data_IF_874218150763
#
_entry.id   IF_874218150763
#
_cell.length_a   1.000
_cell.length_b   1.000
_cell.length_c   1.000
_cell.angle_alpha   90.00
_cell.angle_beta   90.00
_cell.angle_gamma   90.00
#
_symmetry.space_group_name_H-M   'P 1'
#
loop_
_entity.id
_entity.type
_entity.pdbx_description
1 polymer ?
#
# COMPACT_ATOMS: atom_id res chain seq x y z
N UNK A 1 37.90 -0.17 -44.90
CA UNK A 1 38.40 0.13 -43.67
C UNK A 1 37.52 -1.20 -42.68
N UNK A 2 38.54 -1.97 -42.94
CA UNK A 2 37.83 -3.48 -42.89
C UNK A 2 39.12 -3.81 -41.70
N UNK A 3 39.53 -3.36 -41.00
CA UNK A 3 40.82 -3.50 -40.20
C UNK A 3 41.10 -3.15 -39.04
N UNK A 4 40.15 -2.70 -38.01
CA UNK A 4 40.11 -2.21 -36.58
C UNK A 4 39.43 -2.38 -35.59
N UNK A 5 38.57 -3.32 -35.69
CA UNK A 5 38.16 -3.97 -34.64
C UNK A 5 38.31 -5.40 -34.65
N UNK A 6 39.34 -6.13 -34.83
CA UNK A 6 39.53 -7.31 -34.62
C UNK A 6 40.50 -7.27 -33.20
N UNK A 7 40.11 -7.08 -32.24
CA UNK A 7 40.33 -7.43 -30.88
C UNK A 7 39.42 -8.55 -29.76
N UNK A 8 39.98 -9.69 -29.92
CA UNK A 8 39.33 -10.64 -29.11
C UNK A 8 39.76 -10.56 -27.44
N UNK A 9 39.06 -9.55 -26.95
CA UNK A 9 38.95 -9.03 -25.63
C UNK A 9 37.73 -9.24 -24.81
N UNK A 10 36.69 -9.03 -25.44
CA UNK A 10 35.44 -9.05 -24.95
C UNK A 10 34.64 -10.41 -24.35
N UNK A 11 35.14 -11.44 -25.44
CA UNK A 11 34.56 -12.92 -24.66
C UNK A 11 34.73 -13.56 -23.46
N UNK A 12 36.23 -12.90 -23.12
CA UNK A 12 36.69 -13.83 -21.83
C UNK A 12 36.14 -13.28 -20.51
N UNK A 13 35.09 -12.40 -20.04
CA UNK A 13 34.77 -11.97 -18.91
C UNK A 13 33.94 -12.91 -17.98
N UNK A 14 33.26 -13.95 -18.66
CA UNK A 14 32.46 -14.87 -17.51
C UNK A 14 32.79 -16.09 -17.43
N UNK A 15 33.73 -16.48 -16.92
CA UNK A 15 34.28 -18.25 -17.09
C UNK A 15 33.60 -18.73 -15.98
N UNK A 16 33.08 -18.15 -15.10
CA UNK A 16 32.44 -18.75 -13.66
C UNK A 16 30.31 -19.64 -13.72
N UNK A 17 30.73 -20.92 -13.78
CA UNK A 17 29.63 -21.17 -13.57
C UNK A 17 29.47 -21.15 -11.69
N UNK A 18 27.96 -20.64 -10.83
CA UNK A 18 27.97 -20.72 -9.34
C UNK A 18 26.96 -21.52 -9.38
N UNK A 19 26.92 -22.36 -7.86
CA UNK A 19 26.32 -23.61 -7.76
C UNK A 19 26.00 -22.65 -6.22
N UNK A 20 24.73 -22.81 -5.55
CA UNK A 20 23.94 -22.68 -4.34
C UNK A 20 24.32 -23.85 -3.28
N UNK A 21 25.24 -23.79 -2.68
CA UNK A 21 24.95 -24.42 -0.98
C UNK A 21 23.92 -24.14 0.26
N UNK A 22 22.84 -24.69 -0.19
CA UNK A 22 22.12 -24.63 0.79
C UNK A 22 22.11 -24.87 2.25
N UNK A 23 22.77 -25.67 2.85
CA UNK A 23 22.84 -25.95 4.18
C UNK A 23 23.45 -25.34 4.86
N UNK A 24 23.98 -24.25 4.13
CA UNK A 24 25.50 -22.73 5.14
C UNK A 24 24.51 -21.81 5.28
N UNK A 25 22.86 -22.03 5.14
CA UNK A 25 22.19 -20.88 4.87
C UNK A 25 20.74 -21.32 6.33
N UNK A 26 21.36 -22.17 7.09
CA UNK A 26 20.61 -22.68 8.39
C UNK A 26 21.25 -22.37 9.50
N UNK A 27 22.41 -21.88 9.85
CA UNK A 27 23.36 -21.58 10.77
C UNK A 27 23.88 -20.26 11.12
N UNK A 28 23.01 -19.49 11.30
CA UNK A 28 23.35 -18.00 12.15
C UNK A 28 24.70 -17.00 10.93
N UNK A 29 25.06 -17.18 10.19
CA UNK A 29 26.76 -16.85 9.78
C UNK A 29 25.87 -16.23 8.11
N UNK A 30 26.54 -14.59 8.50
CA UNK A 30 26.12 -13.81 7.29
C UNK A 30 26.90 -13.58 6.49
N UNK A 31 28.04 -13.95 5.94
CA UNK A 31 28.89 -13.88 5.58
C UNK A 31 29.20 -14.47 4.29
N UNK A 32 28.88 -13.18 2.87
CA UNK A 32 29.24 -13.92 1.53
C UNK A 32 30.53 -14.51 1.58
N UNK A 33 30.67 -15.47 0.70
CA UNK A 33 31.99 -16.29 -0.21
C UNK A 33 32.05 -15.91 -1.33
N UNK A 34 32.91 -15.78 -1.85
CA UNK A 34 33.36 -15.58 -3.42
C UNK A 34 34.69 -16.75 -3.27
N UNK A 35 34.76 -17.76 -4.53
CA UNK A 35 36.08 -18.26 -4.54
C UNK A 35 36.58 -18.67 -3.28
N UNK A 36 35.41 -19.20 -2.42
CA UNK A 36 36.17 -19.89 -1.08
C UNK A 36 36.98 -18.63 -0.03
N UNK A 37 36.64 -17.53 -0.90
CA UNK A 37 37.11 -16.13 0.29
C UNK A 37 35.97 -15.72 0.70
N UNK A 38 36.37 -15.12 1.95
CA UNK A 38 35.45 -14.32 2.61
C UNK A 38 35.65 -13.16 2.09
N UNK A 39 34.28 -12.29 1.57
CA UNK A 39 34.25 -11.02 1.35
C UNK A 39 33.64 -10.51 2.58
N UNK A 40 35.26 -9.72 3.05
CA UNK A 40 34.92 -8.99 3.84
C UNK A 40 34.59 -7.69 4.08
N UNK A 41 33.32 -7.21 4.80
CA UNK A 41 32.96 -6.16 4.10
C UNK A 41 31.18 -6.27 5.18
N UNK A 42 30.75 -5.16 5.02
CA UNK A 42 29.14 -5.13 5.52
C UNK A 42 28.48 -4.95 4.74
N UNK A 43 28.47 -6.39 3.79
CA UNK A 43 27.51 -6.44 2.44
C UNK A 43 26.02 -5.78 2.47
N UNK A 44 25.62 -6.71 3.90
CA UNK A 44 23.95 -6.29 3.93
C UNK A 44 23.62 -4.83 4.38
N UNK A 45 24.24 -4.39 5.18
CA UNK A 45 24.21 -2.75 5.40
C UNK A 45 24.08 -1.97 3.86
N UNK A 46 25.62 -2.20 2.97
CA UNK A 46 25.62 -1.83 1.71
C UNK A 46 24.24 -2.07 0.83
N UNK A 47 23.97 -3.59 0.80
CA UNK A 47 22.66 -3.94 -0.11
C UNK A 47 21.25 -2.86 0.51
N UNK A 48 21.16 -2.94 1.82
CA UNK A 48 19.92 -2.29 2.40
C UNK A 48 20.33 -1.18 1.66
N UNK A 49 21.50 -0.09 1.99
CA UNK A 49 21.81 1.30 1.28
C UNK A 49 21.18 0.92 -0.26
N UNK A 50 21.86 0.67 -1.50
CA UNK A 50 21.17 0.09 -2.04
C UNK A 50 19.47 -0.19 -2.35
N UNK A 51 18.84 -0.99 -1.45
CA UNK A 51 17.51 -0.86 -1.83
C UNK A 51 16.74 0.04 -1.94
N UNK A 52 17.07 0.85 -0.64
CA UNK A 52 16.96 1.94 -0.10
C UNK A 52 16.89 3.05 -1.03
N UNK A 53 18.10 3.66 -1.70
CA UNK A 53 18.14 4.70 -2.76
C UNK A 53 17.13 4.14 -3.93
N UNK A 54 17.26 2.64 -4.48
CA UNK A 54 15.88 2.33 -5.50
C UNK A 54 14.58 2.57 -5.35
N UNK A 55 14.26 2.28 -4.03
CA UNK A 55 12.88 2.88 -3.53
C UNK A 55 12.63 4.52 -3.18
N UNK A 56 14.05 5.17 -2.69
CA UNK A 56 13.46 6.65 -2.89
C UNK A 56 13.82 6.93 -4.38
N UNK A 57 14.36 6.47 -5.34
CA UNK A 57 13.82 6.14 -6.55
C UNK A 57 12.85 6.28 -7.27
N UNK A 58 12.47 5.23 -6.99
CA UNK A 58 10.93 4.67 -7.57
C UNK A 58 9.84 6.08 -7.38
N UNK A 59 9.95 5.79 -5.58
CA UNK A 59 8.78 7.08 -4.75
C UNK A 59 9.13 8.93 -5.76
N UNK A 60 10.14 8.93 -6.04
CA UNK A 60 10.39 10.28 -6.29
C UNK A 60 10.26 10.44 -7.91
N UNK A 61 10.48 9.34 -8.63
CA UNK A 61 9.67 9.24 -10.17
C UNK A 61 8.44 8.87 -9.88
N UNK A 62 7.79 8.86 -8.96
CA UNK A 62 6.07 8.13 -9.46
C UNK A 62 5.27 9.12 -9.80
N UNK A 63 4.85 8.53 -10.58
CA UNK A 63 4.13 9.69 -11.70
C UNK A 63 2.46 9.89 -10.23
N UNK A 64 2.11 9.13 -9.32
CA UNK A 64 1.33 8.95 -8.29
C UNK A 64 1.22 10.03 -7.71
N UNK A 65 2.60 10.40 -7.06
CA UNK A 65 3.34 11.45 -6.28
C UNK A 65 3.71 12.54 -7.22
N UNK A 66 3.73 12.58 -8.66
CA UNK A 66 4.21 13.60 -8.91
C UNK A 66 3.58 15.00 -8.71
N UNK A 67 2.51 15.16 -8.22
CA UNK A 67 1.62 16.45 -8.09
C UNK A 67 1.88 16.66 -6.61
N UNK A 68 2.61 16.29 -5.55
CA UNK A 68 3.15 16.41 -4.39
C UNK A 68 4.59 16.59 -4.50
N UNK A 69 5.20 16.59 -5.24
CA UNK A 69 6.41 16.59 -5.36
C UNK A 69 6.89 17.39 -6.58
N UNK A 70 5.73 18.19 -7.48
CA UNK A 70 6.12 19.05 -8.51
C UNK A 70 6.47 20.40 -8.15
N UNK A 71 5.96 21.05 -6.80
CA UNK A 71 6.11 22.34 -5.86
C UNK A 71 6.66 22.26 -4.83
N UNK A 72 7.19 20.54 -4.32
CA UNK A 72 8.24 20.62 -3.29
C UNK A 72 9.12 21.48 -2.36
N UNK A 73 9.66 21.77 -3.68
CA UNK A 73 11.09 23.02 -3.32
C UNK A 73 10.07 24.59 -2.17
N UNK A 74 8.43 24.37 -2.50
CA UNK A 74 8.03 25.37 -1.32
C UNK A 74 7.91 25.04 0.12
N UNK A 75 8.40 23.77 0.07
CA UNK A 75 8.27 23.55 1.54
C UNK A 75 7.36 23.60 2.55
N UNK A 76 5.96 23.26 1.88
CA UNK A 76 5.07 23.65 2.41
C UNK A 76 4.57 22.54 3.29
N UNK A 77 4.88 21.22 3.13
CA UNK A 77 5.02 19.94 3.96
C UNK A 77 5.46 19.84 4.93
N UNK A 78 5.32 19.52 5.97
CA UNK A 78 6.12 18.68 7.21
C UNK A 78 6.34 17.24 6.60
N UNK A 79 6.94 17.15 5.81
CA UNK A 79 7.28 15.08 5.67
C UNK A 79 7.37 14.29 6.39
N UNK A 80 7.70 14.97 8.01
CA UNK A 80 8.38 14.01 9.03
C UNK A 80 7.32 13.62 9.38
N UNK A 81 6.11 14.52 10.20
CA UNK A 81 4.86 14.46 10.50
C UNK A 81 3.65 13.60 9.53
N UNK A 82 3.96 13.98 8.15
CA UNK A 82 2.92 13.23 7.20
C UNK A 82 3.53 11.98 6.91
N UNK A 83 4.72 11.47 7.32
CA UNK A 83 5.74 9.80 7.17
C UNK A 83 5.20 9.06 8.16
N UNK A 84 5.41 10.07 9.49
CA UNK A 84 4.95 9.05 10.77
C UNK A 84 3.36 8.90 10.65
N UNK A 85 2.82 9.81 10.18
CA UNK A 85 1.19 9.17 9.93
C UNK A 85 1.00 8.09 9.28
N UNK A 86 1.50 8.23 8.01
CA UNK A 86 1.36 7.53 6.84
C UNK A 86 1.68 5.82 7.27
N UNK A 87 3.30 6.28 8.12
CA UNK A 87 3.25 4.64 8.96
C UNK A 87 2.85 4.03 9.60
N UNK A 88 1.93 4.64 10.32
CA UNK A 88 1.20 4.54 11.07
C UNK A 88 1.68 4.62 13.06
N UNK A 89 3.14 5.55 12.74
CA UNK A 89 3.88 5.59 14.39
C UNK A 89 3.29 6.23 14.95
N UNK A 90 2.48 6.46 14.99
CA UNK A 90 1.76 7.33 16.20
C UNK A 90 0.58 7.37 17.16
N UNK A 91 0.62 5.70 16.71
CA UNK A 91 -0.22 4.77 17.60
C UNK A 91 0.22 3.27 18.09
N UNK A 92 1.58 3.61 16.80
CA UNK A 92 2.42 2.16 17.19
C UNK A 92 3.64 1.96 17.18
N UNK A 93 4.67 1.47 17.79
CA UNK A 93 5.57 1.39 18.07
C UNK A 93 6.53 0.91 16.43
N UNK A 94 7.75 1.18 16.62
CA UNK A 94 8.57 1.13 14.98
C UNK A 94 8.44 -1.15 14.86
N UNK A 95 8.18 -1.97 16.13
CA UNK A 95 8.48 -2.60 16.36
C UNK A 95 7.19 -4.06 16.45
N UNK A 96 5.99 -3.46 16.38
CA UNK A 96 4.72 -3.82 16.17
C UNK A 96 4.35 -4.28 14.93
N UNK A 97 3.69 -5.18 14.82
CA UNK A 97 3.01 -5.73 13.51
C UNK A 97 2.16 -6.53 13.87
N UNK A 98 1.00 -5.85 14.38
CA UNK A 98 -0.80 -6.26 13.87
C UNK A 98 -1.11 -6.28 13.26
N UNK A 99 -2.17 -7.18 13.27
CA UNK A 99 -3.58 -7.09 11.80
C UNK A 99 -3.96 -5.39 11.47
N UNK A 100 -4.75 -4.76 13.03
CA UNK A 100 -5.01 -3.47 12.95
C UNK A 100 -4.07 -2.75 12.40
N UNK A 101 -2.52 -2.35 12.61
CA UNK A 101 -1.65 -2.01 12.08
C UNK A 101 -1.76 -1.93 10.45
N UNK A 102 -1.21 -3.28 10.40
CA UNK A 102 -1.58 -3.56 8.94
C UNK A 102 -2.19 -2.88 7.62
N UNK A 103 -3.47 -2.92 8.50
CA UNK A 103 -4.73 -2.94 7.77
C UNK A 103 -4.98 -0.92 7.61
N UNK A 104 -4.63 -0.53 8.59
CA UNK A 104 -4.44 0.97 9.04
C UNK A 104 -3.25 1.69 7.85
N UNK A 105 -2.18 1.00 8.21
CA UNK A 105 -1.00 1.73 7.19
C UNK A 105 -1.26 1.04 6.03
N UNK A 106 -1.83 0.29 5.74
CA UNK A 106 -2.04 -0.27 4.10
C UNK A 106 -3.22 0.75 3.35
N UNK A 107 -4.41 1.36 4.15
CA UNK A 107 -5.08 2.10 3.65
C UNK A 107 -4.61 3.69 3.36
N UNK A 108 -3.70 4.24 4.65
CA UNK A 108 -2.71 5.59 4.45
C UNK A 108 -1.97 5.54 3.28
N UNK A 109 -1.14 4.15 2.85
CA UNK A 109 -0.33 4.25 1.80
C UNK A 109 -1.28 4.39 0.56
N UNK A 110 -2.20 3.66 0.39
CA UNK A 110 -2.67 3.52 -0.92
C UNK A 110 -3.69 5.15 -1.09
N UNK A 111 -4.14 5.08 -0.37
CA UNK A 111 -4.44 7.09 -0.22
C UNK A 111 -3.89 7.67 -0.70
N UNK A 112 -2.75 7.72 0.01
CA UNK A 112 -1.55 8.56 -0.82
C UNK A 112 -1.25 8.42 -1.88
N UNK A 113 -1.17 7.27 -2.56
CA UNK A 113 -1.15 6.78 -3.45
C UNK A 113 -2.18 6.90 -4.64
N UNK A 114 -2.96 7.65 -4.40
CA UNK A 114 -4.30 7.49 -5.37
C UNK A 114 -4.83 6.00 -5.63
N UNK A 115 -4.90 4.96 -4.89
CA UNK A 115 -4.74 3.29 -5.10
C UNK A 115 -5.56 2.73 -4.35
N UNK A 116 -6.53 3.52 -3.56
CA UNK A 116 -7.93 2.90 -3.22
C UNK A 116 -8.66 2.70 -4.09
N UNK A 117 -8.93 1.16 -3.59
CA UNK A 117 -10.37 0.28 -4.71
C UNK A 117 -11.12 0.96 -5.47
N UNK A 118 -11.01 1.23 -6.55
CA UNK A 118 -11.89 1.63 -7.11
C UNK A 118 -12.63 1.15 -8.89
N UNK A 119 -14.22 1.46 -8.87
CA UNK A 119 -14.15 0.65 -10.43
C UNK A 119 -13.07 1.32 -11.80
N UNK A 120 -12.47 2.48 -11.56
CA UNK A 120 -11.74 2.94 -12.63
C UNK A 120 -10.56 1.66 -12.32
N UNK A 121 -9.86 1.68 -11.36
CA UNK A 121 -8.84 0.74 -11.12
C UNK A 121 -8.98 -0.53 -11.60
N UNK A 122 -10.51 -1.26 -11.32
CA UNK A 122 -10.76 -2.16 -11.36
C UNK A 122 -10.90 -2.65 -12.58
N UNK A 123 -11.74 -1.80 -13.75
CA UNK A 123 -11.69 -2.40 -15.16
C UNK A 123 -10.13 -1.58 -15.74
N UNK A 124 -9.31 -0.97 -15.34
CA UNK A 124 -8.05 -0.85 -15.77
C UNK A 124 -6.96 -2.18 -15.88
N UNK A 125 -7.82 -2.66 -14.64
CA UNK A 125 -7.17 -3.98 -14.41
C UNK A 125 -7.83 -5.44 -14.97
N UNK A 126 -8.57 -5.20 -15.83
CA UNK A 126 -9.31 -6.25 -16.17
C UNK A 126 -9.74 -6.99 -16.11
N UNK A 127 -10.59 -7.02 -14.83
CA UNK A 127 -11.55 -8.01 -14.04
C UNK A 127 -12.43 -8.83 -14.16
N UNK A 128 -12.63 -9.96 -14.37
CA UNK A 128 -13.59 -10.84 -14.32
C UNK A 128 -15.14 -10.00 -15.08
N UNK A 129 -16.06 -9.57 -14.22
CA UNK A 129 -17.10 -9.30 -13.19
C UNK A 129 -17.24 -7.53 -13.74
N UNK A 130 -16.05 -6.58 -14.02
CA UNK A 130 -16.12 -5.49 -14.41
C UNK A 130 -16.17 -4.87 -15.39
N UNK A 131 -17.33 -4.24 -16.15
CA UNK A 131 -17.40 -3.88 -17.63
C UNK A 131 -17.26 -2.55 -18.18
N UNK A 132 -17.17 -1.72 -16.84
CA UNK A 132 -16.96 -0.19 -16.87
C UNK A 132 -16.37 -0.15 -15.64
N UNK A 133 -15.70 1.44 -15.60
CA UNK A 133 -14.90 2.33 -14.50
C UNK A 133 -16.07 3.03 -13.93
N UNK A 134 -17.23 2.71 -14.35
CA UNK A 134 -18.65 3.65 -13.50
C UNK A 134 -18.57 3.47 -12.23
N UNK A 135 -19.32 4.34 -11.24
CA UNK A 135 -19.44 4.20 -10.10
C UNK A 135 -20.77 3.41 -9.76
N UNK A 136 -20.88 2.19 -9.19
CA UNK A 136 -22.17 1.49 -8.85
C UNK A 136 -22.91 2.17 -8.21
N UNK A 137 -22.25 3.15 -6.71
CA UNK A 137 -22.71 3.83 -6.09
C UNK A 137 -24.22 4.82 -6.60
N UNK A 138 -23.54 5.72 -7.78
CA UNK A 138 -24.30 6.95 -8.00
C UNK A 138 -24.88 6.11 -9.62
N UNK A 139 -25.66 5.04 -9.68
CA UNK A 139 -26.25 4.48 -10.84
C UNK A 139 -25.52 4.30 -11.85
N UNK A 140 -24.01 4.15 -11.63
CA UNK A 140 -23.01 4.44 -12.86
C UNK A 140 -23.21 5.42 -13.92
N UNK A 141 -23.37 6.68 -13.44
CA UNK A 141 -23.35 8.20 -13.95
C UNK A 141 -22.30 8.66 -14.23
N UNK A 142 -21.11 8.73 -13.16
CA UNK A 142 -20.05 8.95 -13.38
C UNK A 142 -18.89 8.31 -13.31
N UNK A 143 -17.54 8.13 -13.95
CA UNK A 143 -16.38 7.68 -13.51
C UNK A 143 -16.32 7.11 -12.21
N UNK A 144 -16.04 6.44 -11.79
CA UNK A 144 -15.45 6.13 -10.17
C UNK A 144 -13.85 6.25 -10.14
N UNK A 145 -13.21 7.62 -10.19
CA UNK A 145 -11.90 7.43 -9.79
C UNK A 145 -11.46 8.11 -8.73
N UNK A 146 -10.10 8.03 -7.43
CA UNK A 146 -10.14 8.67 -6.57
C UNK A 146 -10.57 9.71 -5.91
N UNK A 147 -10.91 10.82 -6.99
CA UNK A 147 -11.86 11.93 -6.52
C UNK A 147 -12.80 12.04 -5.99
N UNK A 148 -13.61 10.76 -7.01
CA UNK A 148 -15.12 10.46 -7.11
C UNK A 148 -15.93 10.20 -5.72
N UNK A 149 -14.50 9.34 -5.10
CA UNK A 149 -14.95 8.16 -3.78
C UNK A 149 -15.29 9.26 -2.75
N UNK A 150 -14.89 11.05 -2.93
CA UNK A 150 -15.08 11.58 -2.00
C UNK A 150 -15.53 12.58 -2.08
N UNK A 151 -15.92 13.09 -3.39
CA UNK A 151 -16.85 13.87 -3.55
C UNK A 151 -18.54 13.36 -4.23
N UNK A 152 -18.89 12.20 -4.35
CA UNK A 152 -20.03 11.23 -5.05
C UNK A 152 -21.14 11.86 -4.10
N UNK A 153 -22.07 11.61 -4.98
CA UNK A 153 -23.35 12.35 -4.82
C UNK A 153 -23.46 11.58 -3.78
N UNK A 154 -23.85 10.35 -3.74
CA UNK A 154 -24.75 9.87 -2.68
C UNK A 154 -24.35 9.44 -1.61
N UNK A 155 -22.79 10.29 -0.96
CA UNK A 155 -22.28 10.37 -0.04
C UNK A 155 -23.17 10.98 1.01
N UNK A 156 -23.28 10.70 2.19
CA UNK A 156 -24.91 11.04 2.87
C UNK A 156 -24.53 12.64 3.94
N UNK A 157 -22.69 12.94 3.59
CA UNK A 157 -22.05 13.92 4.23
C UNK A 157 -20.78 14.35 3.58
N UNK A 158 -20.86 15.69 3.00
CA UNK A 158 -19.75 16.54 2.38
C UNK A 158 -18.83 16.67 3.21
N UNK A 159 -17.18 16.03 2.52
CA UNK A 159 -16.18 16.95 3.22
C UNK A 159 -16.11 17.87 4.01
N UNK A 160 -16.68 19.21 3.46
CA UNK A 160 -16.81 20.27 4.27
C UNK A 160 -17.49 20.27 5.19
N UNK A 161 -18.81 19.83 5.38
CA UNK A 161 -19.38 19.68 6.68
C UNK A 161 -18.62 18.86 7.79
N UNK A 162 -17.69 17.58 6.94
CA UNK A 162 -17.32 16.90 8.46
C UNK A 162 -16.14 17.81 8.61
N UNK A 163 -15.06 18.66 8.13
CA UNK A 163 -14.03 19.08 8.48
C UNK A 163 -14.60 20.26 9.48
N UNK A 164 -15.86 20.91 8.98
CA UNK A 164 -16.77 21.88 10.42
C UNK A 164 -16.79 21.54 11.19
N UNK A 165 -17.61 20.23 11.42
CA UNK A 165 -17.84 19.61 12.59
C UNK A 165 -16.75 19.14 13.08
N UNK A 166 -15.51 18.81 12.65
CA UNK A 166 -14.38 18.01 13.26
C UNK A 166 -13.81 18.92 14.83
N UNK A 167 -13.88 20.00 14.72
CA UNK A 167 -13.47 20.73 16.17
C UNK A 167 -14.41 20.87 16.98
N UNK A 168 -15.81 20.77 16.48
CA UNK A 168 -16.76 20.22 17.91
C UNK A 168 -16.91 19.31 18.71
N UNK A 169 -16.87 18.00 17.30
CA UNK A 169 -16.26 16.45 18.06
C UNK A 169 -15.32 16.12 19.16
N UNK A 170 -14.49 16.49 18.15
CA UNK A 170 -13.16 16.56 19.35
C UNK A 170 -13.08 17.41 20.45
N UNK A 171 -13.54 18.32 20.33
CA UNK A 171 -14.58 19.39 21.87
C UNK A 171 -14.68 18.40 22.96
N UNK A 172 -15.88 17.34 22.28
CA UNK A 172 -16.83 16.71 22.70
C UNK A 172 -15.81 15.24 23.53
N UNK A 173 -14.91 14.94 23.12
CA UNK A 173 -13.76 13.97 23.51
C UNK A 173 -12.62 14.57 24.24
N UNK A 174 -12.52 15.88 24.44
CA UNK A 174 -11.96 16.81 25.31
C UNK A 174 -12.40 16.64 26.61
N UNK A 175 -13.62 16.96 26.40
CA UNK A 175 -14.73 16.84 27.60
C UNK A 175 -14.79 15.61 28.37
N UNK A 176 -14.72 14.52 27.74
CA UNK A 176 -15.36 13.32 28.24
C UNK A 176 -14.01 13.17 29.24
N UNK A 177 -12.63 13.13 28.48
CA UNK A 177 -11.71 13.38 28.98
C UNK A 177 -11.01 14.29 30.28
N UNK A 178 -11.65 15.26 30.65
CA UNK A 178 -11.40 16.38 32.06
C UNK A 178 -10.20 16.87 31.20
N UNK A 179 -10.13 17.46 29.71
CA UNK A 179 -9.05 18.28 29.28
C UNK A 179 -8.99 19.78 29.18
N UNK A 180 -9.07 20.55 30.19
CA UNK A 180 -9.92 21.96 30.45
C UNK A 180 -8.61 22.66 29.76
N UNK A 181 -7.31 22.80 29.71
CA UNK A 181 -6.43 23.63 28.85
C UNK A 181 -6.45 23.04 27.56
N UNK A 182 -6.48 22.19 27.04
CA UNK A 182 -6.55 21.42 25.76
C UNK A 182 -7.71 22.11 25.37
N UNK A 183 -9.09 22.37 25.98
CA UNK A 183 -10.29 22.60 25.42
C UNK A 183 -10.15 24.01 24.91
N UNK A 184 -9.06 25.10 26.02
CA UNK A 184 -9.23 26.60 25.51
C UNK A 184 -8.07 26.30 24.56
N UNK A 185 -7.33 25.95 24.24
CA UNK A 185 -6.65 25.58 23.17
C UNK A 185 -7.31 25.37 21.91
N UNK A 186 -8.05 24.57 22.06
CA UNK A 186 -8.61 24.04 20.62
C UNK A 186 -9.69 25.55 20.33
N UNK A 187 -10.52 25.76 20.96
CA UNK A 187 -11.37 27.00 21.24
C UNK A 187 -10.46 27.88 20.46
N UNK A 188 -9.49 28.49 21.27
CA UNK A 188 -8.80 29.68 20.33
C UNK A 188 -8.29 29.33 19.10
N UNK A 189 -8.01 28.00 18.12
CA UNK A 189 -7.52 27.86 16.71
C UNK A 189 -8.38 27.60 16.32
N UNK A 190 -9.08 26.87 16.45
CA UNK A 190 -10.51 26.60 15.61
C UNK A 190 -11.03 27.16 14.20
N UNK A 191 -10.82 28.57 14.69
CA UNK A 191 -11.37 29.07 13.00
C UNK A 191 -10.06 29.00 11.84
N UNK A 192 -8.72 29.14 12.70
CA UNK A 192 -7.68 29.36 11.88
C UNK A 192 -7.19 27.86 11.45
N UNK A 193 -7.45 26.56 12.02
CA UNK A 193 -7.64 25.23 11.60
C UNK A 193 -8.75 25.04 10.53
N UNK A 194 -9.90 25.67 10.70
CA UNK A 194 -10.94 25.52 9.20
C UNK A 194 -10.14 26.51 8.10
N UNK A 195 -9.71 27.39 8.46
CA UNK A 195 -9.34 28.55 7.50
C UNK A 195 -7.78 27.94 6.44
N UNK A 196 -7.14 27.45 7.41
CA UNK A 196 -6.21 26.87 6.32
C UNK A 196 -6.28 25.75 5.72
N UNK A 197 -7.13 24.84 6.16
CA UNK A 197 -7.67 23.17 5.74
C UNK A 197 -8.74 23.95 4.31
N UNK A 198 -9.26 25.29 4.23
CA UNK A 198 -10.56 25.46 2.92
C UNK A 198 -9.71 26.26 2.48
N UNK A 199 -8.48 26.99 2.59
CA UNK A 199 -7.77 27.81 1.78
C UNK A 199 -7.20 26.93 0.76
N UNK A 200 -6.52 27.53 -0.07
CA UNK A 200 -5.94 27.12 -1.69
C UNK A 200 -4.74 26.30 -1.22
N UNK A 201 -4.10 25.31 -1.93
CA UNK A 201 -3.32 24.43 -2.23
C UNK A 201 -2.12 25.34 -3.07
N UNK A 202 -1.04 25.78 -2.36
CA UNK A 202 0.06 25.79 -3.06
C UNK A 202 0.84 24.81 -3.54
N UNK A 203 0.55 23.50 -3.02
CA UNK A 203 1.04 22.53 -4.01
C UNK A 203 -0.29 22.06 -5.27
N UNK A 204 -1.02 21.75 -5.05
CA UNK A 204 -2.14 20.57 -5.36
C UNK A 204 -2.87 22.38 -6.20
N UNK A 205 -2.30 22.79 -7.31
CA UNK A 205 -3.10 23.51 -8.19
C UNK A 205 -4.29 23.03 -8.70
N UNK A 206 -5.51 23.97 -7.97
CA UNK A 206 -6.88 24.55 -8.29
C UNK A 206 -7.54 23.42 -7.53
N UNK A 207 -6.61 22.94 -6.07
CA UNK A 207 -7.64 22.04 -5.44
C UNK A 207 -6.90 23.08 -3.55
N UNK A 208 -7.92 23.03 -2.61
CA UNK A 208 -8.11 23.50 -1.26
C UNK A 208 -7.04 22.61 -0.56
N UNK A 209 -6.52 23.26 0.54
CA UNK A 209 -5.68 22.22 1.62
C UNK A 209 -6.41 20.68 1.88
N UNK A 210 -7.63 20.68 1.98
CA UNK A 210 -8.59 19.62 2.40
C UNK A 210 -7.98 18.44 1.73
N UNK A 211 -7.35 18.73 0.38
CA UNK A 211 -7.15 17.49 -0.52
C UNK A 211 -5.39 17.23 0.20
N UNK A 212 -4.88 18.22 0.50
CA UNK A 212 -3.53 17.67 0.98
C UNK A 212 -4.17 16.35 2.30
N UNK A 213 -4.99 17.20 2.97
CA UNK A 213 -5.52 15.83 4.67
C UNK A 213 -6.02 15.22 3.63
N UNK A 214 -6.65 14.65 3.19
CA UNK A 214 -7.33 13.43 2.51
C UNK A 214 -5.88 12.18 1.88
N UNK A 215 -4.80 12.94 1.98
CA UNK A 215 -3.88 12.44 1.60
C UNK A 215 -3.00 12.11 2.68
N UNK A 216 -3.30 12.66 3.52
CA UNK A 216 -2.67 12.29 4.72
C UNK A 216 -1.42 12.96 4.78
N UNK A 217 -1.10 14.15 4.15
CA UNK A 217 -0.20 15.00 3.96
C UNK A 217 -0.43 16.02 5.11
N UNK A 218 0.51 16.37 5.94
CA UNK A 218 0.32 17.48 6.92
C UNK A 218 1.37 18.76 6.46
N UNK A 219 0.71 19.80 6.82
CA UNK A 219 1.06 21.42 6.14
C UNK A 219 1.67 22.27 7.30
N UNK A 220 2.84 22.46 7.17
CA UNK A 220 3.52 23.13 7.90
C UNK A 220 2.56 24.75 8.35
N UNK A 221 2.15 24.91 7.48
CA UNK A 221 1.27 26.29 8.44
C UNK A 221 0.24 25.74 9.54
N UNK A 222 0.00 24.74 9.99
CA UNK A 222 -0.34 24.09 11.26
C UNK A 222 0.35 24.49 12.35
N UNK A 223 1.85 24.23 11.86
CA UNK A 223 3.06 24.55 12.87
C UNK A 223 3.27 26.15 12.86
N UNK A 224 3.06 26.73 12.15
CA UNK A 224 3.14 28.10 12.57
C UNK A 224 2.20 29.07 12.68
N UNK A 225 1.25 28.39 13.40
CA UNK A 225 -0.06 28.87 14.45
C UNK A 225 0.31 29.23 15.63
N UNK A 226 1.16 28.85 16.55
CA UNK A 226 2.15 28.93 17.39
C UNK A 226 3.26 28.32 17.61
N UNK A 227 4.25 28.57 18.67
CA UNK A 227 5.82 28.43 18.82
C UNK A 227 5.53 26.97 20.09
N UNK A 228 4.41 27.51 21.06
CA UNK A 228 4.23 26.49 21.81
C UNK A 228 3.78 25.18 21.10
N UNK A 229 4.62 24.00 21.58
CA UNK A 229 4.69 22.91 21.79
C UNK A 229 3.37 22.31 22.40
N UNK A 230 2.54 22.43 22.85
CA UNK A 230 1.42 22.04 23.22
C UNK A 230 0.01 22.39 22.15
N UNK A 231 0.46 23.09 22.23
CA UNK A 231 -0.57 23.89 21.04
C UNK A 231 -0.45 23.49 19.45
N UNK A 232 1.06 22.87 18.92
CA UNK A 232 1.25 22.19 18.26
C UNK A 232 0.77 20.48 18.12
N UNK A 233 0.97 20.24 19.53
CA UNK A 233 0.82 18.95 19.60
C UNK A 233 -0.98 18.61 19.37
N UNK A 234 -1.54 19.58 20.01
CA UNK A 234 -3.15 19.38 19.80
C UNK A 234 -3.64 19.72 18.53
N UNK A 235 -2.97 20.40 17.43
CA UNK A 235 -3.36 20.92 16.62
C UNK A 235 -3.15 19.64 15.59
N UNK A 236 -1.81 18.87 15.90
CA UNK A 236 -1.70 17.75 14.81
C UNK A 236 -2.58 16.51 15.73
N UNK A 237 -3.24 16.01 16.55
CA UNK A 237 -4.39 15.26 17.49
C UNK A 237 -5.57 15.87 16.27
N UNK A 238 -5.88 17.32 16.68
CA UNK A 238 -7.51 17.66 16.03
C UNK A 238 -6.89 16.84 14.08
N UNK A 239 -6.25 17.54 13.33
CA UNK A 239 -5.47 16.99 12.41
C UNK A 239 -6.23 15.62 12.17
N UNK A 240 -5.18 14.86 12.90
CA UNK A 240 -5.14 12.88 12.40
C UNK A 240 -6.66 12.53 13.40
N UNK A 241 -7.10 13.25 13.80
CA UNK A 241 -9.05 13.40 14.48
C UNK A 241 -9.85 13.36 13.19
N UNK A 242 -9.59 15.06 12.58
CA UNK A 242 -10.39 15.19 11.58
C UNK A 242 -10.48 14.10 10.18
N UNK A 243 -8.92 13.49 9.72
CA UNK A 243 -8.61 12.70 8.64
C UNK A 243 -9.53 11.35 9.16
N UNK A 244 -9.14 10.61 10.43
CA UNK A 244 -9.63 9.57 10.85
C UNK A 244 -11.87 9.48 10.77
N UNK A 245 -12.22 10.73 10.98
CA UNK A 245 -13.58 10.91 10.87
C UNK A 245 -14.26 10.83 9.37
N UNK A 246 -13.18 12.00 8.37
CA UNK A 246 -13.38 11.68 6.79
C UNK A 246 -13.22 9.87 6.65
N UNK A 247 -12.82 9.15 7.23
CA UNK A 247 -12.55 7.65 6.97
C UNK A 247 -13.46 7.20 7.40
N UNK A 248 -14.20 7.35 9.13
CA UNK A 248 -15.23 6.85 9.26
C UNK A 248 -16.62 7.02 8.79
N UNK A 249 -16.44 8.39 8.09
CA UNK A 249 -18.10 8.84 7.47
C UNK A 249 -18.35 8.59 6.24
N UNK A 250 -16.59 8.60 5.68
CA UNK A 250 -17.62 8.54 3.72
C UNK A 250 -16.58 7.17 3.47
N UNK A 251 -15.44 6.67 3.64
CA UNK A 251 -14.69 5.95 3.11
C UNK A 251 -15.17 4.28 3.58
N UNK A 252 -15.50 3.67 4.99
CA UNK A 252 -15.88 2.75 5.86
C UNK A 252 -17.66 2.93 5.13
N UNK A 253 -18.44 3.69 4.86
CA UNK A 253 -19.66 3.79 4.42
C UNK A 253 -19.62 3.39 2.92
N UNK A 254 -19.34 3.86 2.10
CA UNK A 254 -18.88 3.48 1.11
C UNK A 254 -17.88 2.29 0.58
N UNK A 255 -17.59 1.56 1.43
CA UNK A 255 -17.04 0.12 1.15
C UNK A 255 -18.22 -0.86 1.45
N UNK A 256 -19.01 -0.60 2.52
CA UNK A 256 -20.26 -1.24 2.83
C UNK A 256 -20.91 -1.15 1.77
N UNK A 257 -21.86 -0.25 1.46
CA UNK A 257 -22.54 -0.25 0.43
C UNK A 257 -21.99 -0.47 -0.93
N UNK A 258 -20.62 -0.22 -1.53
CA UNK A 258 -20.49 -1.05 -2.56
C UNK A 258 -20.27 -2.96 -2.35
N UNK A 259 -20.18 -3.16 -1.00
CA UNK A 259 -20.05 -4.91 -0.87
C UNK A 259 -21.72 -5.04 -1.18
N UNK A 260 -22.90 -4.37 -0.61
CA UNK A 260 -24.14 -4.41 -0.87
C UNK A 260 -24.77 -4.49 -2.09
N UNK A 261 -24.12 -3.39 -3.03
CA UNK A 261 -24.31 -3.67 -4.68
C UNK A 261 -23.58 -4.81 -5.11
N UNK A 262 -22.24 -4.92 -5.01
CA UNK A 262 -21.62 -6.14 -5.81
C UNK A 262 -22.44 -7.56 -5.47
N UNK A 263 -23.15 -7.82 -3.94
CA UNK A 263 -23.77 -8.98 -3.88
C UNK A 263 -25.01 -9.21 -4.19
N UNK A 264 -25.78 -7.90 -5.12
CA UNK A 264 -27.10 -7.71 -5.73
C UNK A 264 -26.89 -7.62 -7.21
N UNK A 265 -25.40 -7.27 -7.16
CA UNK A 265 -24.99 -8.28 -8.90
C UNK A 265 -24.79 -9.21 -8.72
N UNK A 266 -24.49 -10.36 -7.66
CA UNK A 266 -23.60 -11.79 -7.83
C UNK A 266 -22.17 -11.46 -7.90
N UNK A 267 -21.97 -10.61 -7.94
CA UNK A 267 -20.15 -10.42 -8.11
C UNK A 267 -19.69 -10.49 -6.69
N UNK A 268 -18.99 -11.88 -6.92
CA UNK A 268 -17.82 -12.90 -6.30
C UNK A 268 -16.68 -11.60 -5.85
N UNK A 269 -16.28 -12.06 -4.59
CA UNK A 269 -14.50 -11.53 -4.37
C UNK A 269 -13.80 -12.26 -5.39
N UNK A 270 -14.16 -13.77 -5.75
CA UNK A 270 -13.26 -14.28 -7.11
C UNK A 270 -12.76 -13.64 -8.24
N UNK A 271 -14.51 -12.88 -8.51
CA UNK A 271 -14.64 -12.56 -9.96
C UNK A 271 -13.91 -10.81 -9.81
N UNK A 272 -13.43 -10.49 -8.58
CA UNK A 272 -12.49 -9.05 -8.42
C UNK A 272 -10.65 -9.74 -8.90
N UNK A 273 -10.68 -10.95 -9.00
CA UNK A 273 -9.48 -11.22 -9.76
C UNK A 273 -9.05 -10.47 -11.42
N UNK A 274 -8.33 -10.31 -12.13
CA UNK A 274 -7.81 -9.93 -13.17
C UNK A 274 -8.19 -11.39 -13.88
N UNK A 275 -8.77 -10.94 -15.18
CA UNK A 275 -9.07 -11.62 -16.45
C UNK A 275 -7.68 -12.75 -16.67
N UNK A 276 -7.64 -14.19 -16.62
CA UNK A 276 -7.03 -14.55 -17.61
C UNK A 276 -7.01 -14.50 -18.25
N UNK A 277 -5.92 -14.34 -19.47
CA UNK A 277 -5.71 -14.31 -21.06
C UNK A 277 -6.25 -16.13 -21.73
N UNK A 278 -6.54 -15.86 -22.71
CA UNK A 278 -7.50 -17.10 -23.14
C UNK A 278 -6.58 -18.00 -23.90
N UNK A 279 -4.75 -17.09 -23.47
CA UNK A 279 -3.90 -18.20 -23.82
C UNK A 279 -3.49 -19.44 -22.91
N UNK A 280 -3.47 -19.26 -21.85
CA UNK A 280 -3.74 -19.80 -20.67
C UNK A 280 -4.69 -20.97 -20.18
N UNK A 281 -5.87 -21.45 -21.50
CA UNK A 281 -6.72 -22.07 -20.94
C UNK A 281 -6.48 -23.89 -21.43
N UNK A 282 -4.94 -24.03 -22.04
CA UNK A 282 -4.81 -25.26 -22.04
C UNK A 282 -4.62 -26.10 -20.68
N UNK A 283 -5.31 -26.74 -20.00
CA UNK A 283 -4.90 -27.26 -18.79
C UNK A 283 -5.98 -26.84 -17.51
N UNK A 284 -7.34 -26.53 -17.82
CA UNK A 284 -7.88 -27.32 -16.81
C UNK A 284 -9.61 -27.96 -17.09
N UNK A 285 -9.46 -28.29 -17.89
CA UNK A 285 -10.95 -29.16 -18.56
C UNK A 285 -11.32 -30.30 -17.08
N UNK A 286 -12.35 -30.32 -16.64
CA UNK A 286 -12.96 -31.53 -15.77
C UNK A 286 -12.43 -31.38 -13.67
N UNK A 287 -13.50 -30.80 -13.90
CA UNK A 287 -14.34 -31.74 -12.79
C UNK A 287 -15.47 -30.37 -11.82
N UNK A 288 -16.54 -30.77 -12.14
CA UNK A 288 -17.49 -30.48 -11.71
C UNK A 288 -18.10 -31.88 -10.51
N UNK A 289 -18.41 -30.87 -9.67
CA UNK A 289 -19.77 -31.64 -8.74
C UNK A 289 -20.15 -30.73 -7.08
N UNK A 290 -21.35 -30.03 -7.02
CA UNK A 290 -21.65 -30.21 -5.69
C UNK A 290 -21.39 -31.36 -4.57
N UNK A 291 -21.26 -31.16 -3.38
CA UNK A 291 -21.83 -31.58 -2.34
C UNK A 291 -21.37 -30.88 -0.96
N UNK A 292 -22.08 -30.35 -0.03
CA UNK A 292 -21.94 -29.60 1.25
C UNK A 292 -21.94 -31.08 2.13
N UNK A 293 -21.88 -30.84 3.59
CA UNK A 293 -20.46 -30.45 4.38
C UNK A 293 -20.55 -31.84 4.96
N UNK A 294 -18.63 -32.09 5.06
CA UNK A 294 -18.41 -32.85 6.14
C UNK A 294 -16.47 -33.35 6.23
N UNK A 295 -16.03 -32.81 7.02
CA UNK A 295 -14.78 -33.34 7.63
C UNK A 295 -14.24 -34.57 6.78
N UNK A 296 -13.26 -34.72 6.43
CA UNK A 296 -12.66 -35.77 6.11
C UNK A 296 -10.99 -35.17 5.44
N UNK A 297 -10.12 -36.14 5.91
CA UNK A 297 -8.94 -35.84 5.75
C UNK A 297 -8.40 -36.43 4.36
N UNK A 298 -7.92 -35.77 3.41
CA UNK A 298 -7.35 -36.27 1.85
C UNK A 298 -6.55 -37.19 2.07
N UNK A 299 -7.00 -38.80 2.24
CA UNK A 299 -5.73 -39.76 1.85
C UNK A 299 -5.09 -39.52 0.85
N UNK A 300 -3.89 -40.04 0.20
CA UNK A 300 -3.78 -39.96 -1.02
C UNK A 300 -3.07 -41.08 -1.73
N UNK A 301 -3.88 -41.19 -3.03
CA UNK A 301 -3.48 -42.37 -3.81
C UNK A 301 -2.15 -42.88 -3.84
N UNK A 302 -1.84 -44.45 -3.97
CA UNK A 302 -0.71 -44.96 -4.11
C UNK A 302 0.02 -45.00 -4.94
N UNK A 303 0.28 -44.19 -5.86
CA UNK A 303 0.86 -42.94 -7.16
C UNK A 303 2.02 -42.52 -6.38
N UNK A 304 1.62 -42.06 -5.04
CA UNK A 304 2.19 -40.41 -4.57
C UNK A 304 2.90 -40.89 -3.65
N UNK A 305 3.16 -42.69 -3.19
CA UNK A 305 4.03 -43.28 -2.18
C UNK A 305 5.45 -43.32 -2.53
N UNK A 306 5.32 -44.00 -4.29
CA UNK A 306 6.43 -44.29 -4.76
C UNK A 306 7.15 -43.28 -5.64
N UNK A 307 6.31 -42.39 -5.98
CA UNK A 307 7.21 -41.05 -6.05
C UNK A 307 7.57 -40.43 -4.99
N UNK A 308 6.87 -40.53 -3.54
CA UNK A 308 8.13 -40.25 -2.36
C UNK A 308 9.40 -41.18 -1.90
N UNK A 309 8.82 -42.07 -1.88
CA UNK A 309 10.24 -43.14 -1.22
C UNK A 309 11.08 -42.59 -2.84
N UNK A 310 11.42 -42.66 -3.61
CA UNK A 310 12.68 -42.33 -4.51
C UNK A 310 12.85 -40.50 -4.29
N UNK A 311 12.03 -39.95 -3.83
CA UNK A 311 12.06 -38.45 -3.67
C UNK A 311 12.12 -37.90 -2.03
N UNK A 312 12.00 -38.90 -0.87
CA UNK A 312 12.36 -38.66 0.17
C UNK A 312 13.60 -38.33 1.02
N UNK A 313 14.57 -38.73 0.63
CA UNK A 313 16.25 -38.78 0.53
C UNK A 313 17.41 -37.86 0.24
N UNK A 314 16.62 -36.96 -1.10
CA UNK A 314 17.21 -35.80 -1.97
C UNK A 314 16.32 -34.34 -1.97
N UNK A 315 16.55 -33.54 -1.20
CA UNK A 315 15.76 -32.01 -1.71
C UNK A 315 14.55 -31.84 -1.39
N UNK A 316 13.97 -31.40 0.04
CA UNK A 316 12.75 -30.26 -0.04
C UNK A 316 13.45 -29.57 1.30
N UNK A 317 14.67 -28.92 0.94
CA UNK A 317 14.92 -27.68 1.89
C UNK A 317 15.09 -26.38 0.82
N UNK A 318 14.19 -25.15 0.62
CA UNK A 318 14.39 -24.45 -0.13
C UNK A 318 13.62 -24.60 -1.42
N UNK A 319 12.39 -23.81 -1.98
CA UNK A 319 11.91 -23.45 -3.32
C UNK A 319 12.39 -21.89 -3.51
N UNK A 320 13.00 -21.86 -4.49
CA UNK A 320 13.62 -20.58 -4.89
C UNK A 320 13.07 -20.39 -6.69
N UNK A 321 12.57 -19.37 -6.89
CA UNK A 321 11.87 -18.44 -7.41
C UNK A 321 12.99 -18.24 -8.88
N UNK A 322 12.95 -19.10 -10.04
CA UNK A 322 13.73 -19.14 -10.94
C UNK A 322 13.71 -17.99 -11.76
N UNK A 323 14.80 -17.36 -12.65
CA UNK A 323 15.07 -16.02 -13.15
C UNK A 323 13.95 -15.75 -14.46
N UNK A 324 13.63 -16.88 -15.32
CA UNK A 324 12.50 -16.88 -15.98
C UNK A 324 11.07 -16.62 -15.38
N UNK A 325 10.66 -16.45 -13.88
CA UNK A 325 9.54 -16.18 -13.12
C UNK A 325 9.93 -15.11 -13.21
N UNK A 326 10.96 -14.24 -12.82
CA UNK A 326 11.50 -12.46 -12.70
C UNK A 326 11.69 -12.01 -13.97
N UNK A 327 11.60 -12.46 -15.09
CA UNK A 327 11.57 -12.07 -16.49
C UNK A 327 9.63 -11.65 -16.63
N UNK A 328 9.18 -12.88 -16.37
CA UNK A 328 7.59 -12.72 -16.45
C UNK A 328 6.97 -11.85 -15.77
N UNK A 329 7.60 -11.56 -13.97
CA UNK A 329 7.06 -10.42 -13.58
C UNK A 329 7.25 -9.16 -13.44
N UNK A 330 8.69 -8.99 -14.18
CA UNK A 330 9.14 -7.37 -14.93
C UNK A 330 8.51 -6.84 -15.71
N UNK A 331 8.23 -7.87 -16.39
CA UNK A 331 7.13 -7.33 -17.99
C UNK A 331 5.55 -7.21 -17.72
N UNK A 332 5.53 -7.92 -16.11
CA UNK A 332 4.00 -7.72 -16.15
C UNK A 332 3.79 -6.81 -14.81
N UNK A 333 4.79 -6.64 -14.44
CA UNK A 333 4.30 -5.25 -13.03
C UNK A 333 3.87 -6.01 -12.03
N UNK A 334 4.12 -7.23 -11.44
CA UNK A 334 3.71 -7.68 -10.44
C UNK A 334 4.97 -8.03 -9.68
N UNK A 335 4.15 -6.94 -8.59
CA UNK A 335 5.00 -7.21 -6.80
C UNK A 335 5.71 -8.31 -6.24
N UNK A 336 7.14 -7.96 -5.72
CA UNK A 336 7.42 -8.86 -4.66
C UNK A 336 8.02 -8.30 -3.66
N UNK A 337 7.94 -7.93 -2.28
CA UNK A 337 8.32 -7.71 -1.26
C UNK A 337 8.98 -7.95 -0.11
N UNK A 338 10.48 -7.58 -0.09
CA UNK A 338 11.41 -8.39 1.00
C UNK A 338 12.28 -7.28 1.56
N UNK A 339 11.62 -6.62 2.37
CA UNK A 339 11.92 -5.72 4.10
C UNK A 339 12.59 -4.43 4.01
N UNK A 340 12.08 -3.24 3.73
CA UNK A 340 11.92 -2.55 5.26
C UNK A 340 10.58 -2.69 5.98
N UNK A 341 10.33 -2.07 7.38
CA UNK A 341 8.75 -2.05 7.76
C UNK A 341 7.94 -1.56 7.63
N UNK A 342 7.65 -1.30 6.02
CA UNK A 342 6.36 -0.53 5.74
C UNK A 342 5.58 -1.22 4.40
N UNK A 343 6.53 -2.10 4.10
CA UNK A 343 5.63 -2.78 2.30
C UNK A 343 4.97 -4.00 2.35
N UNK A 344 5.11 -4.66 3.81
CA UNK A 344 4.38 -6.40 3.90
C UNK A 344 2.46 -6.04 3.64
N UNK A 345 2.67 -5.04 3.68
CA UNK A 345 0.73 -5.25 3.86
C UNK A 345 0.06 -5.60 1.87
N UNK A 346 0.55 -5.76 1.04
CA UNK A 346 0.11 -5.81 -0.32
C UNK A 346 -0.52 -7.38 -1.11
N UNK A 347 -0.35 -8.59 0.17
CA UNK A 347 -1.07 -9.72 -0.61
C UNK A 347 -1.89 -10.43 0.48
N UNK A 348 -2.03 -10.09 1.23
CA UNK A 348 -3.56 -10.15 2.13
C UNK A 348 -4.19 -8.89 2.43
N UNK A 349 -5.10 -8.72 1.59
CA UNK A 349 -6.12 -7.66 2.31
C UNK A 349 -7.21 -7.89 1.47
N UNK A 350 -8.08 -9.34 1.75
CA UNK A 350 -9.09 -10.25 1.51
C UNK A 350 -9.33 -11.02 2.38
N UNK A 351 -9.52 -11.10 3.71
CA UNK A 351 -9.81 -11.34 4.79
C UNK A 351 -10.47 -10.38 6.14
N UNK A 352 -11.81 -10.99 6.92
CA UNK A 352 -11.94 -10.40 7.88
C UNK A 352 -13.28 -9.61 7.79
N UNK A 353 -14.03 -9.25 7.03
CA UNK A 353 -15.51 -9.67 7.88
C UNK A 353 -15.55 -11.18 7.66
#
# INVERSE_FOLDING_TARGET
MQEMLKNNKIVDKIKYNFELIDEGLITNEYNLIWNNKLITGGFRVWRKAVTLAIWKNEILNSERLEDLFMYNYRNEFDWIASLEFISNRVKFSQRQCGDRDTIERSYRIKNLLKELPTYNTLFKRNTNKIDTDKCIRCGKIFTEDWEHIWICEDNDISIDEIIRESPYNFEKVLDNSNQTEELDILRNYNCEFINIIESPSNILLGKSRKWELLRGIYNNKFNDLSKEKKVKDLIKKLWMFTYDEIKKRIWIPRCEEIKRLEEREQIKKIDLRRRRAANDDIVEDEIDKDILPGKMKKQKTKENLVKKEKNTNINRQISLVTLDKLKGLITEGVHACGSLNILRAVDRCSGLQ
#
